data_IF_049092778367
#
_entry.id   IF_049092778367
#
_cell.length_a   1.000
_cell.length_b   1.000
_cell.length_c   1.000
_cell.angle_alpha   90.00
_cell.angle_beta   90.00
_cell.angle_gamma   90.00
#
_symmetry.space_group_name_H-M   'P 1'
#
loop_
_entity.id
_entity.type
_entity.pdbx_description
1 polymer ?
#
# COMPACT_ATOMS: atom_id res chain seq x y z
N UNK A 1 -6.96 13.57 4.39
CA UNK A 1 -5.73 13.98 4.58
C UNK A 1 -4.49 12.79 4.14
N UNK A 2 -5.03 12.89 2.83
CA UNK A 2 -4.09 11.74 2.01
C UNK A 2 -2.94 12.55 1.61
N UNK A 3 -3.02 13.65 0.76
CA UNK A 3 -2.08 14.49 0.05
C UNK A 3 -0.74 13.76 0.24
N UNK A 4 -0.22 14.02 1.26
CA UNK A 4 0.81 14.18 2.70
C UNK A 4 2.15 13.27 1.98
N UNK A 5 1.34 12.19 1.94
CA UNK A 5 1.82 10.79 1.57
C UNK A 5 2.09 10.47 0.33
N UNK A 6 1.11 10.54 -0.72
CA UNK A 6 1.10 10.20 -2.02
C UNK A 6 1.66 11.30 -2.73
N UNK A 7 1.99 12.84 -2.65
CA UNK A 7 2.63 13.39 -2.98
C UNK A 7 4.13 13.34 -2.76
N UNK A 8 4.84 12.39 -1.55
CA UNK A 8 5.94 12.37 -1.03
C UNK A 8 6.25 11.21 -1.95
N UNK A 9 5.41 9.98 -1.73
CA UNK A 9 5.94 9.03 -2.72
C UNK A 9 6.34 9.32 -4.23
N UNK A 10 5.34 10.18 -4.53
CA UNK A 10 5.45 10.72 -5.66
C UNK A 10 6.58 11.23 -6.59
N UNK A 11 7.06 12.00 -5.18
CA UNK A 11 8.73 12.51 -5.45
C UNK A 11 9.47 11.70 -5.36
N UNK A 12 9.76 10.91 -4.29
CA UNK A 12 10.76 9.42 -4.24
C UNK A 12 10.16 8.88 -5.30
N UNK A 13 9.22 8.24 -6.31
CA UNK A 13 9.27 7.72 -7.64
C UNK A 13 9.98 8.10 -8.49
N UNK A 14 10.86 9.68 -8.72
CA UNK A 14 11.34 9.83 -9.81
C UNK A 14 13.00 9.36 -9.61
N UNK A 15 13.36 8.65 -8.29
CA UNK A 15 14.83 8.06 -8.20
C UNK A 15 14.05 6.95 -9.22
N UNK A 16 15.03 6.20 -9.99
CA UNK A 16 14.65 5.15 -11.04
C UNK A 16 14.90 3.89 -9.90
N UNK A 17 15.98 4.17 -9.32
CA UNK A 17 16.39 3.01 -8.03
C UNK A 17 15.59 2.71 -6.87
N UNK A 18 14.72 3.35 -6.44
CA UNK A 18 13.45 3.31 -5.26
C UNK A 18 12.19 3.02 -5.97
N UNK A 19 12.23 3.40 -7.81
CA UNK A 19 11.62 3.28 -8.01
C UNK A 19 10.85 1.36 -8.62
N UNK A 20 12.24 1.30 -8.85
CA UNK A 20 12.31 -0.76 -9.25
C UNK A 20 12.16 -1.44 -7.78
N UNK A 21 12.54 -0.82 -6.71
CA UNK A 21 12.28 -1.59 -5.45
C UNK A 21 10.52 -1.52 -4.76
N UNK A 22 10.25 -0.07 -5.36
CA UNK A 22 9.06 -0.20 -5.04
C UNK A 22 7.76 -0.69 -5.92
N UNK A 23 8.04 -1.13 -7.16
CA UNK A 23 7.59 -1.72 -8.47
C UNK A 23 7.78 -3.44 -7.72
N UNK A 24 8.56 -3.58 -7.89
CA UNK A 24 9.37 -5.35 -7.00
C UNK A 24 8.22 -5.54 -6.17
N UNK A 25 8.14 -4.78 -5.37
CA UNK A 25 7.01 -5.13 -3.79
C UNK A 25 5.82 -5.23 -4.16
N UNK A 26 4.83 -4.85 -5.56
CA UNK A 26 3.92 -4.29 -5.86
C UNK A 26 3.25 -5.93 -5.60
N UNK A 27 3.98 -7.46 -6.16
CA UNK A 27 2.91 -8.58 -5.77
C UNK A 27 2.90 -9.12 -4.51
N UNK A 28 3.80 -8.71 -3.41
CA UNK A 28 3.49 -8.92 -2.14
C UNK A 28 1.95 -7.92 -1.27
N UNK A 29 2.40 -6.17 -2.13
CA UNK A 29 1.22 -6.12 -1.87
C UNK A 29 0.09 -6.10 -2.67
N UNK A 30 -0.11 -6.35 -3.05
CA UNK A 30 -1.75 -7.04 -3.99
C UNK A 30 -1.94 -8.37 -3.45
N UNK A 31 -1.28 -9.29 -2.65
CA UNK A 31 -1.69 -10.31 -1.90
C UNK A 31 -2.25 -9.98 -0.64
N UNK A 32 -1.49 -8.94 -0.08
CA UNK A 32 -1.92 -8.54 1.25
C UNK A 32 -2.93 -7.41 1.03
N UNK A 33 -3.24 -6.87 0.32
CA UNK A 33 -4.68 -5.90 -0.36
C UNK A 33 -5.66 -6.79 -0.23
N UNK A 34 -5.58 -7.87 -0.97
CA UNK A 34 -6.32 -8.50 -1.13
C UNK A 34 -6.63 -9.20 0.09
N UNK A 35 -6.18 -9.81 0.59
CA UNK A 35 -6.31 -10.63 2.14
C UNK A 35 -7.41 -9.18 2.81
N UNK A 36 -6.83 -8.42 3.23
CA UNK A 36 -7.59 -6.93 3.96
C UNK A 36 -8.87 -6.81 3.38
N UNK A 37 -9.34 -7.00 1.97
CA UNK A 37 -10.22 -6.57 0.96
C UNK A 37 -11.35 -7.60 1.42
N UNK A 38 -10.81 -9.05 1.68
CA UNK A 38 -11.56 -9.90 1.53
C UNK A 38 -12.26 -9.86 2.66
N UNK A 39 -11.06 -9.55 4.13
CA UNK A 39 -11.52 -9.35 5.64
C UNK A 39 -12.66 -8.35 6.15
N UNK A 40 -12.40 -7.08 5.15
CA UNK A 40 -13.12 -6.14 5.25
C UNK A 40 -14.76 -6.19 4.58
N UNK A 41 -14.90 -7.05 3.38
CA UNK A 41 -16.21 -7.81 3.08
C UNK A 41 -16.70 -8.61 3.53
N UNK A 42 -15.95 -9.64 4.54
CA UNK A 42 -16.42 -10.41 5.34
C UNK A 42 -17.45 -10.00 6.90
N UNK A 43 -17.53 -8.42 6.57
CA UNK A 43 -17.77 -7.77 7.93
C UNK A 43 -17.39 -7.75 9.12
N UNK A 44 -16.06 -8.60 8.95
CA UNK A 44 -15.18 -8.22 10.47
C UNK A 44 -14.54 -7.06 10.14
N UNK A 45 -14.97 -6.21 11.11
CA UNK A 45 -14.20 -4.80 11.05
C UNK A 45 -12.80 -4.69 11.26
N UNK A 46 -11.78 -3.79 10.42
CA UNK A 46 -10.61 -4.01 10.68
C UNK A 46 -9.70 -4.14 11.93
N UNK A 47 -9.27 -4.80 13.05
CA UNK A 47 -9.04 -5.02 13.88
C UNK A 47 -8.42 -3.92 14.02
N UNK A 48 -8.62 -2.86 15.25
CA UNK A 48 -7.88 -1.74 15.38
C UNK A 48 -6.26 -2.19 15.69
N UNK A 49 -5.54 -1.60 15.33
CA UNK A 49 -4.22 -2.39 15.77
C UNK A 49 -4.08 -0.58 17.05
N UNK A 50 -4.62 -1.07 17.77
CA UNK A 50 -4.14 -0.11 19.00
C UNK A 50 -2.40 0.03 19.00
#
# INVERSE_FOLDING_TARGET
>A
MSSKFDDFLQEQLQDPEIRKEYEALQPEHTVIQSEIDTAQKSGMPPKELD
#
